data_IF_549848875308
#
_entry.id   IF_549848875308
#
_cell.length_a   1.000
_cell.length_b   1.000
_cell.length_c   1.000
_cell.angle_alpha   90.00
_cell.angle_beta   90.00
_cell.angle_gamma   90.00
#
_symmetry.space_group_name_H-M   'P 1'
#
loop_
_entity.id
_entity.type
_entity.pdbx_description
1 polymer ?
#
# COMPACT_ATOMS: atom_id res chain seq x y z
N UNK A 1 -54.19 -15.88 -16.56
CA UNK A 1 -53.77 -14.54 -16.20
C UNK A 1 -51.91 -15.07 -15.78
N UNK A 2 -51.21 -14.86 -16.46
CA UNK A 2 -49.63 -15.34 -16.40
C UNK A 2 -48.82 -14.34 -16.57
N UNK A 3 -48.08 -13.95 -15.84
CA UNK A 3 -47.24 -12.51 -15.99
C UNK A 3 -46.18 -13.48 -15.47
N UNK A 4 -45.21 -13.82 -16.83
CA UNK A 4 -43.95 -13.70 -17.43
C UNK A 4 -43.40 -12.47 -16.94
N UNK A 5 -42.26 -12.18 -15.64
CA UNK A 5 -41.24 -11.28 -15.64
C UNK A 5 -40.09 -11.98 -16.16
N UNK A 6 -39.75 -11.69 -17.18
CA UNK A 6 -38.05 -11.59 -17.76
C UNK A 6 -37.25 -11.01 -16.67
N UNK A 7 -36.70 -11.95 -16.07
CA UNK A 7 -35.37 -10.77 -14.90
C UNK A 7 -34.35 -10.78 -16.59
N UNK A 8 -34.42 -9.35 -16.36
CA UNK A 8 -32.93 -9.34 -17.36
C UNK A 8 -31.39 -8.69 -16.69
N UNK A 9 -30.83 -10.05 -16.81
CA UNK A 9 -29.11 -9.85 -16.14
C UNK A 9 -28.56 -8.89 -16.73
N UNK A 10 -28.41 -7.84 -16.37
CA UNK A 10 -27.24 -6.58 -16.52
C UNK A 10 -25.32 -7.72 -16.56
N UNK A 11 -25.34 -8.08 -17.69
CA UNK A 11 -23.94 -8.41 -17.76
C UNK A 11 -22.92 -7.08 -17.35
N UNK A 12 -22.36 -7.45 -16.33
CA UNK A 12 -21.36 -6.33 -16.11
C UNK A 12 -20.41 -6.85 -16.33
N UNK A 13 -19.68 -6.40 -17.54
CA UNK A 13 -18.93 -6.16 -18.18
C UNK A 13 -17.20 -5.82 -17.38
N UNK A 14 -17.04 -6.34 -16.45
CA UNK A 14 -15.82 -6.37 -15.87
C UNK A 14 -14.63 -6.00 -16.62
N UNK A 15 -14.45 -4.59 -17.12
CA UNK A 15 -13.30 -4.16 -17.99
C UNK A 15 -11.84 -4.42 -17.19
N UNK A 16 -10.89 -5.69 -18.18
CA UNK A 16 -9.78 -5.80 -17.04
C UNK A 16 -8.90 -4.46 -17.63
N UNK A 17 -8.15 -3.96 -16.34
CA UNK A 17 -7.43 -2.91 -16.38
C UNK A 17 -6.41 -3.21 -17.62
N UNK A 18 -6.23 -2.00 -18.35
CA UNK A 18 -5.21 -2.09 -19.35
C UNK A 18 -3.91 -1.76 -18.91
N UNK A 19 -3.15 -3.12 -18.79
CA UNK A 19 -1.60 -2.87 -18.50
C UNK A 19 -1.10 -2.36 -19.04
N UNK A 20 -0.36 -1.03 -18.65
CA UNK A 20 0.38 0.21 -19.26
C UNK A 20 2.07 -1.16 -19.46
N UNK A 21 2.33 -0.66 -20.19
CA UNK A 21 3.52 -1.75 -20.57
C UNK A 21 4.94 -1.08 -19.45
N UNK A 22 5.01 -2.42 -18.11
CA UNK A 22 6.06 -2.18 -17.34
C UNK A 22 6.98 -1.47 -18.48
N UNK A 23 7.59 -0.31 -17.84
CA UNK A 23 8.90 -0.18 -18.70
C UNK A 23 9.75 -1.22 -18.10
N UNK A 24 10.91 -1.58 -18.74
CA UNK A 24 12.32 -2.23 -18.59
C UNK A 24 13.45 -1.31 -17.35
N UNK A 25 12.92 -2.07 -16.57
CA UNK A 25 14.28 -1.60 -14.81
C UNK A 25 15.39 -0.84 -16.03
N UNK A 26 15.60 -0.30 -15.36
CA UNK A 26 17.22 0.50 -16.13
C UNK A 26 18.40 -0.22 -16.32
N UNK A 27 18.67 -1.09 -15.16
CA UNK A 27 19.85 -1.80 -14.89
C UNK A 27 19.50 -3.02 -16.11
N UNK A 28 18.76 -3.58 -16.84
CA UNK A 28 19.02 -4.35 -17.53
C UNK A 28 19.80 -3.95 -19.23
N UNK A 29 20.40 -2.65 -18.85
CA UNK A 29 21.08 -2.39 -19.94
C UNK A 29 22.54 -2.85 -19.67
N UNK A 30 22.96 -3.09 -18.42
CA UNK A 30 24.06 -3.49 -18.11
C UNK A 30 24.54 -5.05 -18.44
N UNK A 31 23.39 -5.95 -18.70
CA UNK A 31 22.89 -7.45 -19.33
C UNK A 31 22.86 -7.60 -20.33
N UNK A 32 23.09 -8.67 -20.71
CA UNK A 32 22.83 -9.25 -22.07
C UNK A 32 21.98 -10.51 -21.78
N UNK A 33 20.85 -10.67 -22.40
CA UNK A 33 19.73 -12.05 -21.57
C UNK A 33 20.66 -13.14 -22.85
N UNK A 34 20.88 -13.99 -21.84
CA UNK A 34 21.83 -15.37 -22.68
C UNK A 34 20.35 -16.36 -22.83
N UNK A 35 19.36 -16.23 -21.51
CA UNK A 35 18.08 -17.39 -22.05
C UNK A 35 16.79 -16.34 -21.75
N UNK A 36 16.17 -16.10 -22.78
CA UNK A 36 14.60 -15.44 -22.52
C UNK A 36 13.94 -16.20 -21.76
N UNK A 37 13.23 -15.34 -21.05
CA UNK A 37 11.77 -15.83 -19.92
C UNK A 37 11.11 -16.42 -21.05
N UNK A 38 10.46 -17.97 -20.48
CA UNK A 38 9.64 -18.33 -21.67
C UNK A 38 8.99 -19.26 -20.48
N UNK A 39 8.02 -18.52 -19.88
CA UNK A 39 6.70 -19.41 -19.26
C UNK A 39 5.53 -20.16 -19.89
N UNK A 40 5.59 -21.64 -19.23
CA UNK A 40 5.74 -21.77 -17.38
C UNK A 40 7.32 -22.51 -17.28
N UNK A 41 7.73 -22.55 -18.67
CA UNK A 41 8.94 -23.09 -18.54
C UNK A 41 10.21 -22.31 -18.02
N UNK A 42 10.21 -21.26 -17.94
CA UNK A 42 11.57 -20.72 -17.55
C UNK A 42 10.61 -18.81 -17.05
N UNK A 43 10.34 -19.06 -15.99
CA UNK A 43 9.38 -17.53 -15.86
C UNK A 43 10.44 -16.14 -15.18
N UNK A 44 11.41 -16.62 -15.03
CA UNK A 44 13.01 -15.49 -15.29
C UNK A 44 13.83 -16.04 -16.34
N UNK A 45 14.36 -15.05 -16.76
CA UNK A 45 15.98 -15.10 -17.47
C UNK A 45 16.77 -15.74 -16.87
N UNK A 46 17.77 -16.00 -17.80
CA UNK A 46 19.51 -15.95 -17.76
C UNK A 46 20.03 -14.38 -18.54
N UNK A 47 21.21 -14.47 -17.71
CA UNK A 47 21.41 -13.50 -17.74
C UNK A 47 22.84 -13.58 -17.70
N UNK A 48 23.94 -12.72 -18.75
CA UNK A 48 25.64 -12.49 -18.52
C UNK A 48 25.95 -10.77 -18.47
N UNK A 49 26.65 -10.39 -17.21
CA UNK A 49 27.57 -9.17 -17.17
C UNK A 49 28.06 -8.86 -17.81
N UNK A 50 27.48 -7.43 -19.05
CA UNK A 50 28.65 -7.21 -19.78
C UNK A 50 29.44 -6.63 -19.23
N UNK A 51 29.83 -6.87 -18.05
CA UNK A 51 31.06 -5.78 -17.51
C UNK A 51 32.73 -7.48 -17.30
N UNK A 52 31.72 -8.21 -16.35
CA UNK A 52 32.18 -9.28 -15.89
C UNK A 52 32.41 -10.63 -16.33
N UNK A 53 31.45 -10.74 -17.26
CA UNK A 53 30.81 -12.13 -18.31
C UNK A 53 30.48 -13.30 -17.50
N UNK A 54 30.02 -12.60 -15.82
CA UNK A 54 29.59 -13.90 -15.03
C UNK A 54 28.34 -13.95 -15.08
N UNK A 55 28.11 -15.36 -15.39
CA UNK A 55 26.55 -15.82 -15.92
C UNK A 55 25.53 -15.72 -14.67
N UNK A 56 24.58 -15.61 -14.41
CA UNK A 56 23.48 -15.39 -13.64
C UNK A 56 21.87 -15.71 -14.03
N UNK A 57 21.81 -16.99 -13.41
CA UNK A 57 20.28 -17.52 -13.81
C UNK A 57 19.10 -17.24 -13.01
N UNK A 58 18.12 -17.18 -13.89
CA UNK A 58 16.76 -17.17 -12.88
C UNK A 58 16.65 -15.58 -12.26
N UNK A 59 17.15 -14.90 -13.40
CA UNK A 59 17.45 -13.45 -12.35
C UNK A 59 15.64 -12.54 -12.21
N UNK A 60 16.01 -11.71 -10.82
CA UNK A 60 15.18 -10.54 -10.89
C UNK A 60 15.68 -9.48 -10.27
N UNK A 61 15.52 -8.23 -11.30
CA UNK A 61 16.64 -7.52 -11.62
C UNK A 61 16.84 -6.48 -9.73
N UNK A 62 15.75 -6.49 -9.52
CA UNK A 62 16.15 -5.60 -7.68
C UNK A 62 16.81 -6.30 -7.00
N UNK A 63 16.74 -8.34 -7.72
CA UNK A 63 17.48 -8.85 -6.25
C UNK A 63 18.92 -8.96 -6.81
N UNK A 64 19.13 -9.83 -7.95
CA UNK A 64 20.19 -10.82 -8.21
C UNK A 64 20.97 -9.22 -9.03
N UNK A 65 20.33 -8.68 -10.05
CA UNK A 65 21.36 -8.24 -11.00
C UNK A 65 21.76 -6.77 -9.62
N UNK A 66 21.16 -6.13 -9.67
CA UNK A 66 21.51 -5.04 -8.47
C UNK A 66 22.70 -5.63 -7.31
N UNK A 67 22.50 -6.78 -7.09
CA UNK A 67 23.52 -6.99 -5.95
C UNK A 67 24.53 -7.44 -6.55
N UNK A 68 24.69 -7.98 -7.71
CA UNK A 68 26.02 -8.16 -8.55
C UNK A 68 26.40 -6.58 -9.12
N UNK A 69 25.87 -6.04 -9.57
CA UNK A 69 26.25 -4.72 -10.46
C UNK A 69 26.96 -3.68 -9.41
N UNK A 70 26.73 -3.58 -8.18
CA UNK A 70 26.83 -3.00 -6.80
C UNK A 70 28.65 -3.34 -6.68
N UNK A 71 28.68 -4.65 -6.86
CA UNK A 71 30.23 -5.72 -6.19
C UNK A 71 30.88 -5.91 -7.68
N UNK A 72 30.43 -5.84 -8.48
CA UNK A 72 31.35 -6.03 -9.74
C UNK A 72 32.49 -5.47 -9.97
N UNK A 73 33.41 -6.27 -9.81
CA UNK A 73 35.29 -5.28 -9.91
C UNK A 73 35.25 -4.44 -11.46
N UNK A 74 34.46 -5.01 -12.32
CA UNK A 74 35.05 -4.78 -13.88
C UNK A 74 33.98 -3.21 -14.09
N UNK A 75 33.38 -2.88 -13.11
CA UNK A 75 32.13 -1.42 -13.60
C UNK A 75 33.37 -0.49 -12.78
N UNK A 76 33.09 0.87 -13.53
CA UNK A 76 34.13 1.43 -13.03
C UNK A 76 32.61 2.47 -11.87
N UNK A 77 33.88 2.66 -10.83
CA UNK A 77 33.63 3.26 -9.53
C UNK A 77 32.39 4.65 -9.71
N UNK A 78 32.56 5.24 -11.04
CA UNK A 78 30.87 5.95 -11.37
C UNK A 78 29.84 5.32 -11.24
N UNK A 79 29.90 4.24 -12.31
CA UNK A 79 28.46 3.31 -12.75
C UNK A 79 28.43 2.67 -11.41
N UNK A 80 29.44 2.62 -10.35
CA UNK A 80 29.46 1.74 -9.27
C UNK A 80 28.56 2.32 -8.02
N UNK A 81 28.85 3.59 -8.34
CA UNK A 81 28.22 4.73 -7.20
C UNK A 81 26.76 5.28 -7.40
N UNK A 82 26.82 5.14 -8.75
CA UNK A 82 25.18 5.36 -9.57
C UNK A 82 24.27 4.64 -9.13
N UNK A 83 24.40 2.95 -9.15
CA UNK A 83 23.69 1.99 -8.28
C UNK A 83 23.50 1.87 -7.49
N UNK A 84 24.65 2.40 -6.13
CA UNK A 84 24.40 2.35 -4.98
C UNK A 84 23.15 3.33 -5.07
N UNK A 85 23.53 5.13 -5.10
CA UNK A 85 22.28 5.78 -5.36
C UNK A 85 21.05 5.07 -5.04
N UNK A 86 20.89 4.96 -6.33
CA UNK A 86 19.30 3.98 -7.34
C UNK A 86 18.78 3.10 -6.13
N UNK A 87 19.53 2.61 -5.25
CA UNK A 87 19.29 1.32 -4.67
C UNK A 87 18.76 1.87 -3.29
N UNK A 88 19.62 3.23 -2.97
CA UNK A 88 19.25 3.70 -1.73
C UNK A 88 17.88 4.56 -1.86
N UNK A 89 17.73 4.99 -3.78
CA UNK A 89 16.72 5.65 -3.30
C UNK A 89 15.25 4.94 -3.56
N UNK A 90 15.65 3.43 -3.82
CA UNK A 90 14.20 2.51 -4.18
C UNK A 90 14.21 2.18 -2.31
N UNK A 91 14.87 1.95 -1.80
CA UNK A 91 14.60 1.23 -0.38
C UNK A 91 14.32 2.68 0.14
N UNK A 92 14.40 3.77 0.10
CA UNK A 92 13.93 4.96 1.06
C UNK A 92 12.19 5.42 -0.03
N UNK A 93 11.88 5.32 -1.29
CA UNK A 93 10.57 5.53 -1.77
C UNK A 93 9.78 4.12 -0.60
N UNK A 94 10.38 3.08 -0.79
CA UNK A 94 9.72 1.92 -0.10
C UNK A 94 9.15 2.09 1.31
N UNK A 95 10.09 2.58 1.95
CA UNK A 95 10.00 2.63 3.07
C UNK A 95 8.82 4.07 3.55
N UNK A 96 9.33 4.76 2.44
CA UNK A 96 7.71 6.33 2.56
C UNK A 96 6.72 5.70 2.13
N UNK A 97 6.19 5.01 1.07
CA UNK A 97 5.39 4.07 1.06
C UNK A 97 4.38 3.19 2.10
N UNK A 98 5.49 2.82 2.64
CA UNK A 98 5.19 2.14 3.56
C UNK A 98 4.64 2.77 5.18
N UNK A 99 5.85 3.63 5.19
CA UNK A 99 4.92 4.92 6.34
C UNK A 99 3.75 5.56 5.60
N UNK A 100 3.69 5.55 4.63
CA UNK A 100 2.06 6.64 4.25
C UNK A 100 1.26 5.17 4.71
N UNK A 101 1.11 4.09 3.89
CA UNK A 101 0.20 3.06 3.86
C UNK A 101 -0.02 2.93 5.84
N UNK A 102 1.02 2.93 6.79
CA UNK A 102 1.09 2.51 8.03
C UNK A 102 -0.15 4.31 8.44
N UNK A 103 0.15 4.88 7.81
CA UNK A 103 -0.68 6.49 8.55
C UNK A 103 -1.80 6.66 8.12
N UNK A 104 -2.21 5.40 7.19
CA UNK A 104 -3.44 5.88 6.22
C UNK A 104 -3.85 4.80 7.13
N UNK A 105 -3.78 3.61 7.82
CA UNK A 105 -4.43 2.68 8.13
C UNK A 105 -4.56 3.14 9.50
N UNK A 106 -3.77 3.97 10.20
CA UNK A 106 -3.78 4.48 11.60
C UNK A 106 -5.12 5.82 11.99
N UNK A 107 -4.97 6.72 10.55
CA UNK A 107 -5.66 7.12 10.27
C UNK A 107 -7.46 6.84 10.18
N UNK A 108 -7.69 6.01 9.37
CA UNK A 108 -8.67 4.78 9.30
C UNK A 108 -9.40 3.90 10.28
N UNK A 109 -8.45 3.37 10.85
CA UNK A 109 -8.72 3.16 12.38
C UNK A 109 -9.29 4.31 13.44
N UNK A 110 -8.91 5.49 13.76
CA UNK A 110 -9.07 6.42 14.41
C UNK A 110 -10.54 7.09 13.94
N UNK A 111 -10.88 7.26 12.77
CA UNK A 111 -11.96 7.45 12.31
C UNK A 111 -13.03 6.30 12.59
N UNK A 112 -12.80 4.97 12.40
CA UNK A 112 -13.93 4.19 13.06
C UNK A 112 -13.96 4.80 14.36
N UNK A 113 -12.72 4.76 15.45
CA UNK A 113 -13.13 5.20 17.09
C UNK A 113 -13.87 6.64 16.83
N UNK A 114 -13.68 7.42 16.31
CA UNK A 114 -14.26 8.55 16.65
C UNK A 114 -15.85 8.14 15.98
N UNK A 115 -15.89 7.70 15.29
CA UNK A 115 -17.46 7.24 14.72
C UNK A 115 -18.31 6.17 15.41
N UNK A 116 -17.91 5.38 16.17
CA UNK A 116 -18.28 4.56 17.24
C UNK A 116 -18.38 5.10 18.47
N UNK A 117 -17.78 6.13 18.99
CA UNK A 117 -17.94 7.40 20.06
C UNK A 117 -18.94 8.31 19.60
N UNK A 118 -19.11 8.77 18.78
CA UNK A 118 -19.58 10.02 18.47
C UNK A 118 -21.25 9.20 18.61
N UNK A 119 -22.00 7.98 17.49
CA UNK A 119 -22.80 7.42 17.61
C UNK A 119 -23.56 6.65 18.75
N UNK A 120 -22.26 6.62 19.57
CA UNK A 120 -22.33 5.80 21.10
C UNK A 120 -23.17 4.43 20.94
N UNK A 121 -22.32 3.74 19.55
CA UNK A 121 -21.92 2.35 19.36
C UNK A 121 -21.53 1.99 20.54
N UNK A 122 -21.94 0.22 21.09
CA UNK A 122 -21.42 -0.65 21.22
C UNK A 122 -20.00 -0.94 20.94
N UNK A 123 -18.81 -0.87 21.45
CA UNK A 123 -17.82 -1.81 20.88
C UNK A 123 -17.70 -2.96 20.43
N UNK A 124 -18.81 -3.92 21.13
CA UNK A 124 -19.23 -5.07 20.45
C UNK A 124 -19.74 -4.99 19.13
N UNK A 125 -20.49 -3.86 18.78
CA UNK A 125 -20.57 -3.63 17.39
C UNK A 125 -19.52 -4.11 16.12
N UNK A 126 -18.47 -3.69 16.77
CA UNK A 126 -17.60 -4.13 15.53
C UNK A 126 -17.19 -5.79 15.15
N UNK A 127 -17.43 -6.49 15.91
CA UNK A 127 -17.57 -8.24 15.56
C UNK A 127 -18.93 -8.45 15.31
N UNK A 128 -19.61 -7.78 14.75
CA UNK A 128 -21.20 -8.03 14.03
C UNK A 128 -21.06 -7.82 12.65
N UNK A 129 -20.98 -9.44 11.71
CA UNK A 129 -20.97 -9.57 10.41
C UNK A 129 -20.86 -8.70 9.88
N UNK A 130 -22.22 -8.36 9.62
CA UNK A 130 -23.21 -7.28 8.72
C UNK A 130 -22.14 -6.09 9.09
N UNK A 131 -22.39 -5.38 10.36
CA UNK A 131 -21.22 -4.19 10.81
C UNK A 131 -20.17 -4.48 9.59
N UNK A 132 -19.47 -5.53 10.03
CA UNK A 132 -18.23 -5.45 9.35
C UNK A 132 -18.01 -5.63 7.86
N UNK A 133 -19.03 -6.05 7.72
CA UNK A 133 -19.08 -6.34 5.90
C UNK A 133 -19.65 -4.78 5.67
N UNK A 134 -20.23 -3.91 6.29
CA UNK A 134 -20.57 -2.56 5.68
C UNK A 134 -19.35 -1.40 5.69
N UNK A 135 -18.61 -1.68 6.89
CA UNK A 135 -16.96 -1.03 7.40
C UNK A 135 -15.83 -1.28 5.70
N UNK A 136 -16.28 -2.71 5.28
CA UNK A 136 -15.37 -3.52 4.45
C UNK A 136 -15.52 -3.01 2.93
N UNK A 137 -16.99 -2.48 2.45
CA UNK A 137 -17.49 -2.49 1.25
C UNK A 137 -16.90 -1.25 0.90
N UNK A 138 -16.78 -0.20 1.59
CA UNK A 138 -16.39 1.24 1.17
C UNK A 138 -14.72 1.27 1.31
N UNK A 139 -13.83 0.01 1.33
CA UNK A 139 -12.62 0.25 1.77
C UNK A 139 -11.53 -0.50 0.15
N UNK A 140 -10.31 -0.14 0.72
CA UNK A 140 -9.26 -1.08 -0.51
C UNK A 140 -9.03 -2.54 0.21
N UNK A 141 -8.49 -2.73 -0.64
CA UNK A 141 -8.76 -4.01 -0.70
C UNK A 141 -7.00 -4.76 0.89
N UNK A 142 -8.06 -5.43 1.66
CA UNK A 142 -6.56 -6.02 2.70
C UNK A 142 -6.51 -5.17 4.11
N UNK A 143 -7.26 -4.18 4.04
CA UNK A 143 -7.07 -2.94 5.10
C UNK A 143 -8.04 -3.77 6.47
N UNK A 144 -7.55 -4.21 7.77
CA UNK A 144 -7.73 -4.94 8.82
C UNK A 144 -8.70 -3.90 9.80
N UNK A 145 -9.90 -4.36 9.83
CA UNK A 145 -10.79 -3.58 10.58
C UNK A 145 -10.33 -3.58 12.29
N UNK A 146 -10.56 -2.54 13.22
CA UNK A 146 -9.55 -2.49 14.84
C UNK A 146 -10.49 -3.61 15.42
N UNK A 147 -9.56 -4.59 16.16
CA UNK A 147 -10.43 -5.16 17.21
C UNK A 147 -11.10 -4.05 18.86
N UNK A 148 -12.07 -5.09 19.06
CA UNK A 148 -12.94 -4.61 19.46
C UNK A 148 -12.07 -3.72 21.28
N UNK A 149 -10.97 -5.01 20.92
CA UNK A 149 -10.07 -4.35 22.51
C UNK A 149 -9.01 -3.37 22.11
N UNK A 150 -9.01 -2.66 20.94
CA UNK A 150 -7.92 -1.47 20.61
C UNK A 150 -9.07 -0.60 20.56
N UNK A 151 -10.89 -0.52 19.91
CA UNK A 151 -11.79 0.36 20.37
C UNK A 151 -11.63 1.18 21.37
N UNK A 152 -12.16 0.41 22.67
CA UNK A 152 -12.21 0.29 24.07
C UNK A 152 -10.82 0.72 24.91
N UNK A 153 -9.31 0.57 24.05
CA UNK A 153 -8.79 0.87 24.45
C UNK A 153 -7.63 2.22 23.94
N UNK A 154 -7.04 2.54 24.18
CA UNK A 154 -6.43 3.87 23.24
C UNK A 154 -6.87 4.76 22.51
N UNK A 155 -7.61 3.97 21.81
CA UNK A 155 -8.29 5.12 20.53
C UNK A 155 -9.54 5.68 20.63
N UNK A 156 -10.26 5.11 21.80
CA UNK A 156 -11.13 5.60 23.12
C UNK A 156 -10.94 7.08 23.32
N UNK A 157 -9.68 6.76 24.17
CA UNK A 157 -9.03 7.97 25.03
C UNK A 157 -8.46 8.54 23.69
N UNK A 158 -7.83 8.38 22.39
CA UNK A 158 -7.75 9.24 21.44
C UNK A 158 -8.93 9.96 21.32
N UNK A 159 -9.93 9.51 20.56
CA UNK A 159 -11.32 10.20 20.17
C UNK A 159 -11.56 11.23 21.25
N UNK A 160 -11.65 10.61 22.69
CA UNK A 160 -12.01 11.53 23.74
C UNK A 160 -11.56 12.62 23.73
N UNK A 161 -9.99 12.50 23.67
CA UNK A 161 -8.91 13.74 24.25
C UNK A 161 -8.87 14.48 22.44
N UNK A 162 -9.42 14.23 21.20
CA UNK A 162 -9.61 14.97 20.06
C UNK A 162 -10.95 15.72 20.47
N UNK A 163 -12.06 15.23 20.69
CA UNK A 163 -13.19 16.12 21.00
C UNK A 163 -13.11 17.22 22.22
N UNK A 164 -13.04 16.69 23.37
CA UNK A 164 -12.54 17.07 24.28
C UNK A 164 -11.49 18.88 23.93
N UNK A 165 -10.29 18.75 23.33
CA UNK A 165 -9.84 19.98 22.73
C UNK A 165 -10.48 20.94 21.48
N UNK A 166 -11.09 20.06 20.73
CA UNK A 166 -12.49 21.09 20.18
C UNK A 166 -13.55 21.62 20.93
N UNK A 167 -14.00 21.23 21.86
CA UNK A 167 -15.07 21.50 22.81
C UNK A 167 -13.99 23.03 23.42
N UNK A 168 -12.82 22.89 24.36
CA UNK A 168 -11.87 23.96 24.69
C UNK A 168 -11.84 24.80 23.36
N UNK A 169 -11.40 24.43 22.32
CA UNK A 169 -11.25 25.56 21.49
C UNK A 169 -12.51 26.64 20.93
N UNK A 170 -13.81 26.00 20.76
CA UNK A 170 -14.96 26.60 21.01
C UNK A 170 -15.17 27.65 21.86
N UNK A 171 -15.11 27.10 23.30
CA UNK A 171 -15.29 27.86 24.46
C UNK A 171 -14.03 28.84 24.57
N UNK A 172 -13.00 28.76 24.23
CA UNK A 172 -11.83 30.15 24.06
C UNK A 172 -12.63 30.92 23.19
N UNK A 173 -12.70 30.65 22.17
CA UNK A 173 -13.34 31.37 21.02
C UNK A 173 -14.67 32.18 21.53
N UNK A 174 -15.42 31.51 21.81
CA UNK A 174 -16.75 32.10 22.56
C UNK A 174 -16.29 33.36 23.62
N UNK A 175 -15.54 33.13 24.67
CA UNK A 175 -15.04 33.94 25.31
C UNK A 175 -14.31 35.10 25.04
N UNK A 176 -13.68 34.81 24.05
CA UNK A 176 -12.95 36.46 23.74
C UNK A 176 -13.86 37.47 22.83
N UNK A 177 -15.34 36.14 22.23
CA UNK A 177 -16.57 37.34 21.55
C UNK A 177 -16.99 38.40 22.67
N UNK A 178 -17.15 37.90 23.78
CA UNK A 178 -18.23 38.44 24.55
C UNK A 178 -16.90 39.53 25.33
N UNK A 179 -15.92 40.11 25.09
CA UNK A 179 -14.98 40.76 26.08
C UNK A 179 -14.19 42.16 25.29
N UNK A 180 -14.44 42.33 24.07
CA UNK A 180 -14.98 43.48 23.41
C UNK A 180 -16.11 44.37 23.11
#
# INVERSE_FOLDING_TARGET
MALCRVYNMAHVYIMAPQTMPRQKHPLWKEFDITVPKDPPRKPLPDVRCRHCSTQLQNVQPGRALLSHIVICERITEQQRAQWRRFQKKEKEEAAAAQRLERTTESDVEANIAAMFYAANLSFRAIENPAIRAALLQGRPDGLRLPSRRALAGSMLDQAYEAELAEVISVQKEQKHFVSE
#
